data_IF_292743374381
#
_entry.id   IF_292743374381
#
_cell.length_a   1.000
_cell.length_b   1.000
_cell.length_c   1.000
_cell.angle_alpha   90.00
_cell.angle_beta   90.00
_cell.angle_gamma   90.00
#
_symmetry.space_group_name_H-M   'P 1'
#
loop_
_entity.id
_entity.type
_entity.pdbx_description
1 polymer ?
#
# COMPACT_ATOMS: atom_id res chain seq x y z
N UNK A 1 -53.33 -11.20 -35.51
CA UNK A 1 -53.90 -10.86 -34.71
C UNK A 1 -54.30 -11.80 -33.02
N UNK A 2 -53.34 -12.86 -33.26
CA UNK A 2 -52.97 -14.00 -32.04
C UNK A 2 -51.81 -14.08 -31.53
N UNK A 3 -51.14 -13.43 -31.76
CA UNK A 3 -49.91 -13.32 -30.93
C UNK A 3 -49.67 -12.09 -30.24
N UNK A 4 -50.14 -10.91 -30.22
CA UNK A 4 -50.89 -10.29 -29.12
C UNK A 4 -51.41 -11.04 -28.27
N UNK A 5 -51.95 -11.41 -27.96
CA UNK A 5 -52.89 -12.21 -26.95
C UNK A 5 -52.19 -13.57 -25.91
N UNK A 6 -51.01 -14.11 -27.21
CA UNK A 6 -50.46 -15.07 -26.27
C UNK A 6 -49.14 -14.40 -25.41
N UNK A 7 -48.50 -13.03 -25.75
CA UNK A 7 -47.80 -12.56 -24.90
C UNK A 7 -48.62 -12.05 -23.33
N UNK A 8 -49.82 -12.04 -23.77
CA UNK A 8 -50.64 -11.29 -22.14
C UNK A 8 -50.95 -12.06 -21.75
N UNK A 9 -50.99 -13.24 -21.77
CA UNK A 9 -50.98 -14.44 -20.75
C UNK A 9 -50.10 -15.22 -20.14
N UNK A 10 -48.89 -14.66 -20.91
CA UNK A 10 -47.78 -15.55 -20.25
C UNK A 10 -47.16 -14.57 -19.20
N UNK A 11 -47.34 -12.99 -19.39
CA UNK A 11 -47.20 -12.15 -17.89
C UNK A 11 -48.33 -12.35 -16.58
N UNK A 12 -49.53 -12.97 -16.73
CA UNK A 12 -50.29 -13.34 -16.04
C UNK A 12 -50.07 -14.90 -14.90
N UNK A 13 -49.05 -15.45 -15.36
CA UNK A 13 -48.98 -16.55 -14.45
C UNK A 13 -47.70 -16.24 -13.37
N UNK A 14 -47.01 -15.29 -13.51
CA UNK A 14 -45.79 -14.69 -12.77
C UNK A 14 -46.03 -14.34 -11.42
N UNK A 15 -47.46 -13.94 -11.11
CA UNK A 15 -47.92 -13.34 -9.99
C UNK A 15 -48.94 -14.30 -9.03
N UNK A 16 -49.18 -15.37 -9.51
CA UNK A 16 -49.08 -16.90 -8.44
C UNK A 16 -47.88 -17.45 -7.80
N UNK A 17 -47.53 -16.39 -7.60
CA UNK A 17 -45.97 -17.44 -6.55
C UNK A 17 -45.91 -16.78 -5.13
N UNK A 18 -46.53 -15.64 -4.77
CA UNK A 18 -46.66 -15.19 -3.07
C UNK A 18 -48.53 -14.89 -2.43
N UNK A 19 -48.53 -16.23 -1.75
CA UNK A 19 -49.62 -16.53 -0.83
C UNK A 19 -49.72 -17.70 -0.33
N UNK A 20 -49.28 -18.22 0.91
CA UNK A 20 -49.97 -19.46 1.20
C UNK A 20 -48.90 -20.56 1.92
N UNK A 21 -47.39 -20.37 1.97
CA UNK A 21 -46.96 -21.84 2.35
C UNK A 21 -47.27 -21.45 4.07
N UNK A 22 -46.89 -23.27 4.62
CA UNK A 22 -47.86 -23.18 6.09
C UNK A 22 -47.01 -22.45 6.75
N UNK A 23 -47.53 -21.84 7.81
CA UNK A 23 -46.73 -20.85 8.50
C UNK A 23 -45.69 -22.14 9.67
N UNK A 24 -44.22 -22.19 10.13
CA UNK A 24 -43.90 -22.90 10.82
C UNK A 24 -43.60 -21.83 12.15
N UNK A 25 -44.27 -22.63 13.23
CA UNK A 25 -44.93 -23.03 14.60
C UNK A 25 -44.83 -21.53 15.16
N UNK A 26 -46.45 -20.98 16.11
CA UNK A 26 -46.04 -20.47 17.26
C UNK A 26 -45.03 -20.34 18.01
N UNK A 27 -43.93 -19.11 17.67
CA UNK A 27 -42.81 -19.10 19.24
C UNK A 27 -43.80 -18.82 20.46
N UNK A 28 -44.05 -19.79 20.76
CA UNK A 28 -44.67 -19.82 22.26
C UNK A 28 -43.89 -18.56 23.15
N UNK A 29 -44.24 -17.42 23.41
CA UNK A 29 -43.98 -16.64 24.34
C UNK A 29 -43.21 -17.48 25.47
N UNK A 30 -42.28 -17.45 25.95
CA UNK A 30 -41.88 -18.01 26.77
C UNK A 30 -42.08 -16.51 27.79
N UNK A 31 -42.63 -16.66 29.54
CA UNK A 31 -42.64 -15.44 30.00
C UNK A 31 -41.38 -16.03 30.43
N UNK A 32 -40.46 -14.46 29.64
CA UNK A 32 -39.33 -14.44 30.37
C UNK A 32 -39.60 -13.41 31.82
N UNK A 33 -39.32 -14.44 32.72
CA UNK A 33 -38.72 -13.70 34.65
C UNK A 33 -38.27 -12.51 34.33
N UNK A 34 -38.60 -11.15 35.15
CA UNK A 34 -38.49 -9.69 34.57
C UNK A 34 -36.51 -10.16 34.84
N UNK A 35 -36.09 -10.28 34.28
CA UNK A 35 -34.27 -9.72 34.41
C UNK A 35 -34.19 -8.89 35.00
N UNK A 36 -33.46 -8.63 35.89
CA UNK A 36 -33.50 -7.45 37.10
C UNK A 36 -32.03 -6.74 36.69
N UNK A 37 -32.11 -5.84 35.73
CA UNK A 37 -31.04 -4.66 35.09
C UNK A 37 -30.52 -3.64 36.27
N UNK A 38 -29.39 -3.91 36.78
CA UNK A 38 -29.31 -2.86 37.30
C UNK A 38 -28.34 -1.91 36.94
N UNK A 39 -27.90 -0.46 37.12
CA UNK A 39 -27.50 0.18 36.57
C UNK A 39 -25.60 -0.13 36.41
N UNK A 40 -24.76 -0.47 37.19
CA UNK A 40 -24.01 -1.27 36.81
C UNK A 40 -23.76 -2.18 35.91
N UNK A 41 -24.51 -2.81 35.68
CA UNK A 41 -24.64 -3.84 34.29
C UNK A 41 -25.38 -3.01 32.51
N UNK A 42 -24.87 -1.75 32.62
CA UNK A 42 -25.33 -1.08 31.65
C UNK A 42 -23.78 -0.34 31.51
N UNK A 43 -23.19 -0.48 30.19
CA UNK A 43 -22.56 0.19 28.90
C UNK A 43 -22.75 0.70 28.36
N UNK A 44 -22.72 2.09 27.85
CA UNK A 44 -23.28 2.89 26.59
C UNK A 44 -22.02 2.19 25.28
N UNK A 45 -22.61 2.10 24.65
CA UNK A 45 -21.73 1.44 23.34
C UNK A 45 -21.61 3.25 22.50
N UNK A 46 -20.18 3.13 21.76
CA UNK A 46 -19.82 4.24 21.53
C UNK A 46 -19.06 3.72 20.03
N UNK A 47 -19.62 4.71 18.98
CA UNK A 47 -19.10 4.42 17.91
C UNK A 47 -17.48 5.19 17.97
N UNK A 48 -16.67 5.00 17.96
CA UNK A 48 -15.09 5.36 17.35
C UNK A 48 -14.46 4.85 15.97
N UNK A 49 -14.18 5.72 15.21
CA UNK A 49 -12.95 5.27 13.85
C UNK A 49 -12.26 4.96 14.48
N UNK A 50 -11.74 3.27 14.14
CA UNK A 50 -10.84 2.71 14.38
C UNK A 50 -9.83 2.28 13.40
N UNK A 51 -8.70 2.98 13.67
CA UNK A 51 -7.27 2.89 12.65
C UNK A 51 -6.76 1.55 13.19
N UNK A 52 -6.67 0.52 12.42
CA UNK A 52 -6.11 -0.88 13.01
C UNK A 52 -5.63 -0.29 11.31
N UNK A 53 -3.93 -0.99 11.20
CA UNK A 53 -2.87 -0.87 10.79
C UNK A 53 -2.06 -2.10 10.79
N UNK A 54 -1.45 -2.85 9.58
CA UNK A 54 -0.47 -3.42 10.09
C UNK A 54 0.79 -3.01 10.44
N UNK A 55 2.10 -3.53 11.45
CA UNK A 55 3.16 -2.78 12.00
C UNK A 55 3.97 -2.89 10.86
N UNK A 56 4.28 -1.88 10.19
CA UNK A 56 5.46 -2.35 9.18
C UNK A 56 6.36 -1.85 9.95
N UNK A 57 7.81 -2.57 9.78
CA UNK A 57 9.31 -2.93 9.88
C UNK A 57 10.07 -3.10 8.48
N UNK A 58 11.11 -2.42 8.83
CA UNK A 58 12.06 -2.51 7.60
C UNK A 58 13.32 -1.45 7.99
N UNK A 59 13.96 -1.83 7.45
CA UNK A 59 15.18 -0.82 7.35
C UNK A 59 16.06 0.12 6.23
N UNK A 60 16.00 1.19 5.96
CA UNK A 60 16.45 1.90 5.45
C UNK A 60 17.54 1.57 4.32
N UNK A 61 17.17 1.97 3.34
CA UNK A 61 18.26 1.86 2.23
C UNK A 61 18.86 3.13 1.77
N UNK A 62 19.50 3.42 0.94
CA UNK A 62 20.08 4.35 0.23
C UNK A 62 19.55 4.55 -1.20
N UNK A 63 18.73 5.50 -1.48
CA UNK A 63 18.00 5.59 -3.23
C UNK A 63 18.90 5.31 -3.96
N UNK A 64 19.82 5.73 -3.76
CA UNK A 64 21.50 5.67 -5.03
C UNK A 64 22.69 5.97 -4.64
N UNK A 65 23.13 4.20 -4.47
CA UNK A 65 24.71 4.13 -3.45
C UNK A 65 25.46 4.58 -5.26
N UNK A 66 26.67 4.61 -4.83
CA UNK A 66 27.58 5.19 -5.54
C UNK A 66 29.46 4.96 -5.23
N UNK A 67 30.14 3.90 -5.71
CA UNK A 67 31.39 3.14 -5.18
C UNK A 67 32.83 4.19 -6.76
N UNK A 68 33.47 5.14 -5.79
CA UNK A 68 34.05 6.16 -6.66
C UNK A 68 35.33 4.84 -7.30
N UNK A 69 35.80 4.89 -8.14
CA UNK A 69 37.13 4.10 -8.40
C UNK A 69 38.13 4.93 -9.65
N UNK A 70 39.18 4.66 -9.38
CA UNK A 70 40.13 5.95 -10.35
C UNK A 70 40.10 4.69 -11.82
N UNK A 71 39.79 5.25 -12.61
CA UNK A 71 39.72 4.59 -13.84
C UNK A 71 40.70 4.83 -14.68
N UNK A 72 41.99 5.72 -14.14
CA UNK A 72 43.56 5.17 -14.77
C UNK A 72 44.67 5.34 -13.21
N UNK A 73 45.63 4.92 -13.31
CA UNK A 73 46.56 3.70 -12.67
C UNK A 73 47.44 5.80 -12.42
N UNK A 74 47.83 6.42 -11.07
CA UNK A 74 48.74 7.47 -11.16
C UNK A 74 48.60 7.90 -9.19
N UNK A 75 49.28 8.64 -8.94
CA UNK A 75 50.12 9.32 -8.23
C UNK A 75 48.64 10.24 -7.25
N UNK A 76 48.06 10.10 -6.50
CA UNK A 76 47.13 10.89 -5.65
C UNK A 76 48.23 12.30 -5.28
N UNK A 77 47.80 13.69 -6.05
CA UNK A 77 48.46 14.58 -5.63
C UNK A 77 47.39 15.32 -4.67
N UNK A 78 46.13 15.48 -4.42
CA UNK A 78 45.19 15.78 -3.57
C UNK A 78 43.88 15.19 -2.91
N UNK A 79 43.85 15.00 -2.00
CA UNK A 79 42.20 14.99 -1.85
C UNK A 79 41.40 16.60 -1.84
N UNK A 80 40.50 16.60 -2.22
CA UNK A 80 39.73 18.09 -2.07
C UNK A 80 38.26 17.88 -1.46
N UNK A 81 38.21 16.92 -0.96
CA UNK A 81 36.90 16.78 -0.07
C UNK A 81 37.03 15.26 1.30
N UNK A 82 36.35 15.78 1.88
CA UNK A 82 36.47 14.86 3.42
C UNK A 82 35.56 13.69 3.69
N UNK A 83 35.36 12.75 4.46
CA UNK A 83 34.54 11.69 4.72
C UNK A 83 33.36 12.42 5.44
N UNK A 84 32.36 12.57 4.70
CA UNK A 84 30.96 12.53 4.87
C UNK A 84 30.59 14.21 4.76
N UNK A 85 31.68 14.74 4.13
CA UNK A 85 31.27 16.03 3.20
C UNK A 85 30.31 15.76 2.00
N UNK A 86 28.98 16.68 1.78
CA UNK A 86 27.91 16.58 0.82
C UNK A 86 29.08 16.86 -0.64
N UNK A 87 28.69 15.93 -1.77
CA UNK A 87 29.35 16.60 -3.08
C UNK A 87 28.24 16.05 -3.42
N UNK A 88 28.10 17.02 -5.00
CA UNK A 88 27.24 16.85 -6.17
C UNK A 88 27.54 16.51 -7.32
N UNK A 89 27.22 16.06 -8.34
CA UNK A 89 27.68 15.53 -9.98
C UNK A 89 28.43 16.46 -9.97
N UNK A 90 29.77 15.97 -10.96
CA UNK A 90 30.82 17.10 -10.98
C UNK A 90 32.01 17.39 -10.10
N UNK A 91 31.55 17.52 -9.31
CA UNK A 91 32.56 17.53 -7.93
C UNK A 91 33.98 17.20 -7.86
N UNK A 92 34.96 17.96 -8.00
CA UNK A 92 36.43 17.21 -7.82
C UNK A 92 36.59 16.62 -6.51
N UNK A 93 36.81 15.64 -6.54
CA UNK A 93 36.92 14.96 -5.18
C UNK A 93 38.47 14.80 -5.04
N UNK A 94 39.46 14.27 -6.06
CA UNK A 94 40.66 13.97 -6.10
C UNK A 94 41.72 14.33 -6.65
N UNK A 95 42.58 14.32 -7.04
CA UNK A 95 43.43 15.33 -7.86
C UNK A 95 44.67 14.63 -8.36
N UNK A 96 44.25 13.06 -9.29
CA UNK A 96 46.04 12.65 -9.62
C UNK A 96 46.75 12.87 -10.61
N UNK A 97 47.90 12.64 -9.86
CA UNK A 97 49.00 12.78 -11.44
C UNK A 97 48.88 12.96 -12.60
N UNK A 98 48.43 13.75 -13.65
CA UNK A 98 48.27 13.50 -15.27
C UNK A 98 49.59 13.10 -15.89
N UNK A 99 50.45 13.08 -15.27
CA UNK A 99 51.85 13.43 -15.97
C UNK A 99 52.07 12.74 -17.24
N UNK A 100 51.79 11.46 -16.94
CA UNK A 100 51.92 10.20 -17.85
C UNK A 100 50.91 10.08 -18.86
N UNK A 101 49.80 10.46 -18.55
CA UNK A 101 48.56 10.63 -19.87
C UNK A 101 48.92 11.87 -20.44
N UNK A 102 49.06 13.07 -20.29
CA UNK A 102 49.76 13.77 -20.98
C UNK A 102 50.74 13.70 -21.90
N UNK A 103 51.90 12.56 -21.82
CA UNK A 103 52.78 12.59 -22.45
C UNK A 103 52.49 11.75 -23.40
N UNK A 104 51.32 10.34 -23.21
CA UNK A 104 50.63 9.81 -24.16
C UNK A 104 50.12 10.60 -25.33
N UNK A 105 48.93 11.47 -24.90
CA UNK A 105 48.64 12.49 -25.89
C UNK A 105 49.05 13.12 -26.36
N UNK A 106 50.60 13.81 -25.91
CA UNK A 106 51.28 14.47 -26.65
C UNK A 106 51.81 14.17 -27.88
N UNK A 107 52.02 12.60 -28.09
CA UNK A 107 52.97 11.31 -28.64
C UNK A 107 52.32 11.25 -29.45
N UNK A 108 50.45 11.18 -29.26
CA UNK A 108 49.65 10.81 -30.57
C UNK A 108 49.43 11.78 -31.54
N UNK A 109 49.75 13.49 -31.28
CA UNK A 109 49.08 14.44 -32.10
C UNK A 109 50.66 14.63 -33.00
#
# INVERSE_FOLDING_TARGET
>A
MSRALMMAVAGLTLLAGCGGGPAPDSVASAEQAPLLIVPEDLLQAQTVALTEGPVISGSLQPELQAELRAEVAGVVLEVLKDNGDAVAKGDLLVRIDPTAIRGQLLSAQ
#
